data_IF_400927757080
#
_entry.id   IF_400927757080
#
_cell.length_a   1.000
_cell.length_b   1.000
_cell.length_c   1.000
_cell.angle_alpha   90.00
_cell.angle_beta   90.00
_cell.angle_gamma   90.00
#
_symmetry.space_group_name_H-M   'P 1'
#
loop_
_entity.id
_entity.type
_entity.pdbx_description
1 polymer ?
#
# COMPACT_ATOMS: atom_id res chain seq x y z
N UNK A 1 -7.95 5.77 12.10
CA UNK A 1 -7.57 5.27 10.81
C UNK A 1 -8.59 4.53 9.73
N UNK A 2 -9.17 5.39 8.64
CA UNK A 2 -10.38 4.87 8.01
C UNK A 2 -9.54 3.94 6.78
N UNK A 3 -10.81 2.87 6.17
CA UNK A 3 -10.03 1.80 5.13
C UNK A 3 -9.31 2.80 3.83
N UNK A 4 -9.79 3.60 3.61
CA UNK A 4 -9.16 4.72 2.62
C UNK A 4 -7.84 5.31 3.06
N UNK A 5 -7.86 5.71 3.86
CA UNK A 5 -6.82 6.22 4.63
C UNK A 5 -5.36 4.79 4.69
N UNK A 6 -6.41 3.43 4.92
CA UNK A 6 -5.24 2.03 4.91
C UNK A 6 -4.75 1.92 3.17
N UNK A 7 -5.80 2.09 2.59
CA UNK A 7 -5.10 1.71 1.14
C UNK A 7 -3.93 2.43 1.08
N UNK A 8 -4.03 3.87 0.70
CA UNK A 8 -3.78 5.07 0.76
C UNK A 8 -2.32 4.60 1.11
N UNK A 9 -2.46 4.50 2.63
CA UNK A 9 -0.82 4.51 2.94
C UNK A 9 0.01 3.20 2.53
N UNK A 10 -0.77 1.93 2.21
CA UNK A 10 -0.02 0.38 1.89
C UNK A 10 0.21 1.03 0.28
N UNK A 11 -0.56 1.94 -0.27
CA UNK A 11 0.02 2.42 -1.58
C UNK A 11 1.39 2.48 -1.69
N UNK A 12 1.27 3.73 -1.08
CA UNK A 12 2.52 4.40 -0.53
C UNK A 12 3.77 3.75 -0.27
N UNK A 13 3.95 2.74 0.47
CA UNK A 13 4.83 1.22 1.12
C UNK A 13 4.70 0.82 -0.23
N UNK A 14 4.14 0.49 -1.25
CA UNK A 14 4.14 -0.35 -2.51
C UNK A 14 4.97 0.51 -3.15
N UNK A 15 4.55 2.08 -3.45
CA UNK A 15 5.48 2.45 -4.73
C UNK A 15 6.44 3.06 -4.31
N UNK A 16 6.89 3.47 -3.27
CA UNK A 16 7.92 3.86 -2.59
C UNK A 16 9.24 2.60 -2.45
N UNK A 17 8.65 1.66 -1.71
CA UNK A 17 9.54 0.52 -0.81
C UNK A 17 10.60 0.97 -0.21
N UNK A 18 10.09 2.38 1.10
CA UNK A 18 10.95 2.82 1.70
C UNK A 18 11.27 1.26 2.73
N UNK A 19 13.21 2.18 3.27
CA UNK A 19 14.09 1.23 3.80
C UNK A 19 14.08 -0.93 3.19
N UNK A 20 13.94 -0.87 1.85
CA UNK A 20 13.91 -1.92 1.03
C UNK A 20 11.98 -2.65 1.88
N UNK A 21 11.22 -2.81 2.56
CA UNK A 21 10.47 -3.30 3.79
C UNK A 21 10.14 -4.19 2.88
N UNK A 22 9.19 -4.84 1.68
CA UNK A 22 9.23 -5.42 0.58
C UNK A 22 10.39 -6.81 1.87
N UNK A 23 11.71 -6.73 1.45
CA UNK A 23 12.42 -7.92 2.02
C UNK A 23 12.91 -7.93 2.83
N UNK A 24 13.04 -6.62 4.02
CA UNK A 24 13.51 -6.27 4.62
C UNK A 24 12.36 -7.37 6.31
N UNK A 25 11.17 -7.21 5.53
CA UNK A 25 10.11 -8.12 6.64
C UNK A 25 9.63 -8.97 6.16
N UNK A 26 10.73 -9.82 5.23
CA UNK A 26 9.86 -10.87 4.43
C UNK A 26 8.46 -11.10 4.12
N UNK A 27 8.02 -9.94 3.92
CA UNK A 27 7.13 -9.70 3.50
C UNK A 27 7.04 -10.38 1.88
N UNK A 28 7.81 -10.08 0.94
CA UNK A 28 8.27 -10.47 0.02
C UNK A 28 7.71 -12.00 -0.80
N UNK A 29 7.98 -12.91 -0.06
CA UNK A 29 7.21 -14.02 0.47
C UNK A 29 5.75 -14.33 0.10
N UNK A 30 5.19 -13.31 1.03
CA UNK A 30 3.72 -13.43 1.16
C UNK A 30 3.12 -12.69 -0.06
N UNK A 31 3.58 -11.93 -1.10
CA UNK A 31 3.00 -11.21 -2.06
C UNK A 31 1.89 -11.78 -2.88
N UNK A 32 2.50 -13.20 -3.24
CA UNK A 32 1.38 -14.00 -4.06
C UNK A 32 -0.04 -14.17 -3.45
N UNK A 33 0.17 -14.46 -2.03
CA UNK A 33 -1.07 -14.54 -0.96
C UNK A 33 -1.75 -13.42 -1.07
N UNK A 34 -1.04 -12.01 -0.93
CA UNK A 34 -1.29 -10.83 -1.05
C UNK A 34 -2.43 -10.41 -2.50
N UNK A 35 -1.81 -10.84 -3.73
CA UNK A 35 -2.11 -10.82 -4.78
C UNK A 35 -3.44 -11.35 -4.98
N UNK A 36 -3.77 -12.81 -4.42
CA UNK A 36 -4.70 -13.60 -4.76
C UNK A 36 -5.82 -13.07 -3.65
N UNK A 37 -5.49 -12.41 -2.59
CA UNK A 37 -7.00 -12.06 -1.63
C UNK A 37 -7.42 -10.61 -1.52
N UNK A 38 -6.14 -9.77 -2.57
CA UNK A 38 -6.90 -8.73 -3.34
C UNK A 38 -7.59 -8.34 -4.49
N UNK A 39 -7.19 -9.82 -5.46
CA UNK A 39 -8.50 -9.72 -6.34
C UNK A 39 -9.08 -10.86 -5.90
N UNK A 40 -9.54 -11.42 -5.32
CA UNK A 40 -10.92 -11.80 -4.45
C UNK A 40 -11.89 -10.55 -3.96
N UNK A 41 -11.27 -9.60 -3.22
CA UNK A 41 -11.94 -8.73 -3.28
C UNK A 41 -12.25 -7.24 -3.71
N UNK A 42 -11.35 -7.58 -5.23
CA UNK A 42 -11.78 -6.48 -6.09
C UNK A 42 -12.67 -5.59 -6.16
N UNK A 43 -13.73 -6.36 -6.07
CA UNK A 43 -15.03 -6.40 -6.55
C UNK A 43 -16.45 -6.00 -5.13
N UNK A 44 -15.16 -5.60 -4.03
CA UNK A 44 -15.97 -5.90 -2.47
C UNK A 44 -15.58 -4.12 -2.52
N UNK A 45 -16.33 -3.32 -0.91
CA UNK A 45 -16.44 -2.41 -1.12
C UNK A 45 -14.52 -2.26 0.12
N UNK A 46 -14.27 -0.85 0.04
CA UNK A 46 -12.64 -0.54 0.61
C UNK A 46 -12.30 -0.83 2.08
N UNK A 47 -13.69 -1.01 2.68
CA UNK A 47 -13.50 -1.53 4.08
C UNK A 47 -13.14 -2.77 4.29
N UNK A 48 -13.43 -3.93 3.07
CA UNK A 48 -13.20 -5.56 2.87
C UNK A 48 -11.42 -5.39 2.82
N UNK A 49 -11.24 -4.72 1.48
CA UNK A 49 -10.14 -4.56 1.06
C UNK A 49 -8.86 -3.58 2.51
N UNK A 50 -9.01 -3.33 2.77
CA UNK A 50 -8.27 -2.30 3.85
C UNK A 50 -8.18 -3.52 4.90
N UNK A 51 -9.34 -4.35 5.02
CA UNK A 51 -9.05 -5.49 6.28
C UNK A 51 -8.23 -6.19 5.53
N UNK A 52 -8.68 -6.88 4.28
CA UNK A 52 -7.95 -7.92 4.03
C UNK A 52 -6.01 -7.84 4.25
N UNK A 53 -5.85 -6.22 3.42
CA UNK A 53 -4.39 -5.80 3.80
C UNK A 53 -4.04 -5.80 5.41
N UNK A 54 -5.03 -5.62 6.04
CA UNK A 54 -4.65 -5.39 7.48
C UNK A 54 -4.16 -6.95 7.71
N UNK A 55 -5.15 -8.04 7.36
CA UNK A 55 -5.12 -9.23 8.13
C UNK A 55 -3.74 -9.71 7.37
N UNK A 56 -3.28 -9.62 6.30
CA UNK A 56 -2.15 -9.63 5.65
C UNK A 56 -1.05 -9.46 5.98
N UNK A 57 -1.05 -8.06 6.56
CA UNK A 57 0.67 -7.84 7.07
C UNK A 57 0.54 -7.96 8.70
N UNK A 58 -0.16 -8.76 9.69
CA UNK A 58 -0.39 -9.09 10.74
C UNK A 58 0.86 -9.84 11.01
N UNK A 59 1.51 -10.91 10.28
CA UNK A 59 2.67 -11.66 10.27
C UNK A 59 3.72 -11.07 10.05
N UNK A 60 3.93 -9.32 9.83
CA UNK A 60 4.65 -8.98 9.31
C UNK A 60 5.04 -7.67 9.83
N UNK A 61 5.84 -7.90 11.37
CA UNK A 61 5.50 -6.62 12.61
C UNK A 61 6.38 -5.18 11.63
N UNK A 62 7.34 -5.39 11.00
CA UNK A 62 8.03 -4.41 10.58
C UNK A 62 7.51 -3.66 9.13
N UNK A 63 6.83 -4.28 8.49
CA UNK A 63 5.25 -3.66 7.14
C UNK A 63 4.43 -3.20 8.38
N UNK A 64 3.63 -3.69 9.39
CA UNK A 64 2.67 -3.39 10.09
C UNK A 64 3.44 -2.27 10.51
N UNK A 65 3.66 -2.29 11.67
CA UNK A 65 4.58 -0.76 11.71
C UNK A 65 5.27 0.36 10.96
N UNK A 66 5.42 0.13 9.71
CA UNK A 66 5.70 1.48 8.71
C UNK A 66 4.21 1.67 8.29
N UNK A 67 3.37 0.29 8.20
CA UNK A 67 1.69 1.06 7.68
C UNK A 67 0.87 2.21 8.52
N UNK A 68 1.39 1.78 10.16
CA UNK A 68 1.03 2.38 11.43
C UNK A 68 1.47 3.73 11.07
N UNK A 69 2.97 3.89 10.99
CA UNK A 69 3.86 5.23 10.76
C UNK A 69 2.90 6.22 9.75
N UNK A 70 3.22 5.89 8.45
CA UNK A 70 2.40 6.14 7.60
C UNK A 70 1.26 6.36 7.52
N UNK A 71 0.28 6.05 8.26
CA UNK A 71 -0.83 6.33 8.60
C UNK A 71 -1.03 7.48 9.63
N UNK A 72 0.05 7.27 10.83
CA UNK A 72 0.05 8.45 11.71
C UNK A 72 0.59 9.86 11.09
N UNK A 73 1.43 9.76 10.39
CA UNK A 73 2.60 10.60 9.52
C UNK A 73 1.53 11.46 8.79
N UNK A 74 0.28 10.44 7.90
CA UNK A 74 -0.94 11.57 7.38
C UNK A 74 -1.84 12.12 8.27
N UNK A 75 -1.91 12.18 9.89
CA UNK A 75 -2.62 13.11 10.51
C UNK A 75 -1.90 13.82 10.79
N UNK A 76 -0.57 13.97 10.66
CA UNK A 76 0.50 14.91 11.48
C UNK A 76 1.27 15.76 10.17
N UNK A 77 0.56 16.56 9.56
CA UNK A 77 1.68 17.35 8.30
C UNK A 77 1.38 16.85 6.93
N UNK A 78 1.79 17.46 6.33
CA UNK A 78 1.98 18.98 5.87
C UNK A 78 3.44 19.13 5.37
N UNK A 79 4.27 17.98 5.50
CA UNK A 79 5.74 18.09 5.13
C UNK A 79 6.21 16.42 4.46
N UNK A 80 6.91 17.23 3.34
CA UNK A 80 7.73 16.81 2.26
C UNK A 80 8.04 15.07 3.78
N UNK A 81 8.30 14.29 3.59
CA UNK A 81 8.82 13.37 3.47
C UNK A 81 9.17 12.23 2.04
N UNK A 82 10.15 12.71 1.65
CA UNK A 82 11.23 12.51 0.63
C UNK A 82 11.37 11.20 1.32
N UNK A 83 10.91 9.84 1.55
CA UNK A 83 11.80 8.85 1.64
C UNK A 83 12.24 7.94 0.21
N UNK A 84 13.42 8.09 0.55
CA UNK A 84 14.47 7.71 -0.65
C UNK A 84 13.66 6.36 -1.19
N UNK A 85 13.74 6.23 -2.55
CA UNK A 85 12.95 5.63 -3.18
C UNK A 85 13.93 4.21 -3.44
N UNK A 86 14.00 3.14 -2.18
CA UNK A 86 15.16 2.21 -2.17
C UNK A 86 14.85 1.48 -3.18
N UNK A 87 14.62 1.44 -4.65
CA UNK A 87 15.21 1.36 -6.14
C UNK A 87 15.06 -0.09 -7.08
N UNK A 88 14.52 -1.53 -5.67
CA UNK A 88 14.00 -2.61 -6.16
C UNK A 88 12.51 -2.61 -6.05
N UNK A 89 11.51 -2.07 -7.13
CA UNK A 89 10.52 -2.41 -7.81
C UNK A 89 10.29 -3.51 -8.47
N UNK A 90 11.24 -4.61 -8.54
CA UNK A 90 10.55 -5.67 -9.17
C UNK A 90 9.58 -6.49 -9.38
N UNK A 91 8.98 -6.33 -8.06
CA UNK A 91 7.58 -7.08 -7.34
C UNK A 91 6.67 -6.72 -7.98
N UNK A 92 6.79 -4.92 -8.58
CA UNK A 92 5.31 -4.55 -9.17
C UNK A 92 5.28 -5.27 -10.47
N UNK A 93 6.31 -5.59 -11.13
CA UNK A 93 6.28 -6.31 -12.43
C UNK A 93 5.70 -7.77 -12.43
N UNK A 94 6.04 -8.39 -11.21
CA UNK A 94 5.42 -10.18 -10.34
C UNK A 94 4.11 -9.43 -10.78
N UNK A 95 3.79 -8.93 -9.74
CA UNK A 95 2.65 -8.96 -9.01
C UNK A 95 1.13 -7.45 -9.51
N UNK A 96 1.51 -7.63 -10.87
CA UNK A 96 1.10 -5.98 -11.16
C UNK A 96 -0.58 -5.87 -10.93
N UNK A 97 -1.52 -6.99 -10.48
CA UNK A 97 -2.60 -6.85 -9.57
C UNK A 97 -2.95 -6.12 -9.11
N UNK A 98 -1.23 -6.05 -7.99
CA UNK A 98 -1.44 -5.66 -6.62
C UNK A 98 -1.78 -4.30 -6.89
N UNK A 99 -0.15 -3.88 -8.05
CA UNK A 99 -0.90 -2.34 -8.08
C UNK A 99 -2.20 -1.91 -9.18
N UNK A 100 -2.71 -2.76 -9.77
CA UNK A 100 -3.80 -2.07 -10.44
C UNK A 100 -4.88 -1.65 -9.75
N UNK A 101 -4.90 -3.16 -8.51
CA UNK A 101 -6.07 -2.79 -7.60
C UNK A 101 -6.08 -1.78 -6.26
N UNK A 102 -4.93 -1.63 -5.61
CA UNK A 102 -4.29 -0.17 -4.74
C UNK A 102 -4.81 0.54 -5.67
N UNK A 103 -4.18 1.46 -7.31
CA UNK A 103 -4.15 2.75 -8.14
C UNK A 103 -5.40 2.33 -8.09
N UNK A 104 -6.39 1.85 -8.41
CA UNK A 104 -8.21 1.81 -8.73
C UNK A 104 -8.61 2.69 -7.19
N UNK A 105 -8.58 2.16 -5.81
CA UNK A 105 -9.01 2.20 -4.84
C UNK A 105 -8.16 3.40 -3.89
N UNK A 106 -7.08 3.45 -4.32
CA UNK A 106 -6.31 4.34 -3.03
C UNK A 106 -6.95 5.70 -3.87
N UNK A 107 -7.65 6.77 -3.01
CA UNK A 107 -7.78 8.06 -3.26
C UNK A 107 -6.90 8.50 -3.96
N UNK A 108 -7.62 9.49 -5.56
CA UNK A 108 -6.67 10.37 -6.11
C UNK A 108 -6.28 11.55 -5.56
N UNK A 109 -5.34 11.29 -5.01
CA UNK A 109 -4.46 12.57 -4.20
C UNK A 109 -4.03 12.85 -5.87
N UNK A 110 -4.71 13.90 -5.95
CA UNK A 110 -4.16 14.92 -7.60
C UNK A 110 -4.64 14.11 -9.20
N UNK A 111 -5.63 13.93 -9.40
CA UNK A 111 -6.04 14.28 -10.33
C UNK A 111 -6.94 15.32 -10.18
N UNK A 112 -6.64 16.58 -10.49
CA UNK A 112 -7.72 17.66 -10.84
C UNK A 112 -7.62 17.09 -12.37
N UNK A 113 -8.78 17.18 -12.29
CA UNK A 113 -9.58 16.92 -13.81
C UNK A 113 -9.33 18.57 -14.46
N UNK A 114 -8.13 18.45 -15.10
CA UNK A 114 -8.72 19.97 -16.17
C UNK A 114 -9.17 19.06 -17.34
N UNK A 115 -10.74 19.73 -16.72
CA UNK A 115 -11.58 19.44 -18.34
C UNK A 115 -11.47 20.68 -18.96
N UNK A 116 -10.57 20.68 -19.99
CA UNK A 116 -10.90 21.40 -21.36
C UNK A 116 -11.64 21.43 -22.11
#
# INVERSE_FOLDING_TARGET
MTPEQRIAAFWEIWETNPDNIWQTSGAIQGLKSLSESLVACQDKSDAEIATAIKEWCRPYPKLTQKLMDKVGERKLSGADNDSPNTGNTDYKNIYPKITEILLTRAPKMGKKEGQS
#
